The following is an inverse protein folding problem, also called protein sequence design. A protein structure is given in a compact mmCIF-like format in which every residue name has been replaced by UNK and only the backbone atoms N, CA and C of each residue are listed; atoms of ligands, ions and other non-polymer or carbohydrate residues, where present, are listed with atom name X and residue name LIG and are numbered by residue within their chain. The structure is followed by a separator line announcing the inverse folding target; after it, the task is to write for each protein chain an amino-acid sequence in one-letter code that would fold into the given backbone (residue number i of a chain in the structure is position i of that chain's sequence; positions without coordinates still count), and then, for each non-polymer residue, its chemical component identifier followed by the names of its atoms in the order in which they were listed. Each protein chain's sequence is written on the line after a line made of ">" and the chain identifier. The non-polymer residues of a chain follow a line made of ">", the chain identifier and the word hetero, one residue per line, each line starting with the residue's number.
data_IF_517638345382
#
_entry.id   IF_517638345382
#
_cell.length_a   1.000
_cell.length_b   1.000
_cell.length_c   1.000
_cell.angle_alpha   90.00
_cell.angle_beta   90.00
_cell.angle_gamma   90.00
#
_symmetry.space_group_name_H-M   'P 1'
#
loop_
_entity.id
_entity.type
_entity.pdbx_description
1 polymer ?
#
# COMPACT_ATOMS: atom_id res chain seq x y z
N UNK A 1 -5.28 0.67 4.09
CA UNK A 1 -5.28 2.18 4.94
C UNK A 1 -4.16 2.81 5.15
N UNK A 2 -4.19 3.97 4.95
CA UNK A 2 -2.89 4.63 5.36
C UNK A 2 -2.42 4.73 7.15
N UNK A 3 -2.77 4.72 7.82
CA UNK A 3 -2.13 4.35 9.36
C UNK A 3 -3.08 5.50 10.26
N UNK A 4 -2.74 5.61 11.21
CA UNK A 4 -3.29 5.97 12.37
C UNK A 4 -4.45 6.10 12.91
N UNK A 5 -5.60 6.45 13.54
CA UNK A 5 -7.03 5.68 13.62
C UNK A 5 -7.26 4.74 12.36
N UNK A 6 -7.88 3.80 12.54
CA UNK A 6 -8.89 2.37 11.38
C UNK A 6 -9.83 3.61 10.97
N UNK A 7 -9.92 2.92 10.06
CA UNK A 7 -11.22 3.33 9.09
C UNK A 7 -12.27 2.30 8.85
N UNK A 8 -13.41 2.46 10.20
CA UNK A 8 -14.62 1.68 10.22
C UNK A 8 -15.31 1.22 8.86
N UNK A 9 -15.38 2.35 7.94
CA UNK A 9 -16.10 1.78 6.76
C UNK A 9 -15.25 0.92 6.03
N UNK A 10 -13.64 0.35 5.96
CA UNK A 10 -12.83 -0.23 5.12
C UNK A 10 -12.97 -1.63 5.65
N UNK A 11 -13.42 -1.62 6.95
CA UNK A 11 -13.87 -3.39 7.71
C UNK A 11 -15.47 -3.54 7.26
N UNK A 12 -16.00 -2.66 7.15
CA UNK A 12 -17.05 -2.74 7.04
C UNK A 12 -17.55 -3.17 5.81
N UNK A 13 -16.85 -2.36 5.08
CA UNK A 13 -16.80 -3.06 3.19
C UNK A 13 -15.96 -4.43 2.97
N UNK A 14 -15.18 -4.17 4.33
CA UNK A 14 -14.34 -6.26 3.91
C UNK A 14 -15.03 -7.04 4.54
N UNK A 15 -16.18 -7.10 5.51
CA UNK A 15 -17.04 -7.85 5.80
C UNK A 15 -18.32 -8.30 4.96
N UNK A 16 -18.45 -7.35 4.71
CA UNK A 16 -19.88 -7.18 3.25
C UNK A 16 -19.56 -8.33 2.13
N UNK A 17 -18.29 -8.04 1.97
CA UNK A 17 -17.49 -8.59 0.41
C UNK A 17 -17.03 -9.95 1.06
N UNK A 18 -16.78 -10.42 2.35
CA UNK A 18 -16.33 -11.56 3.02
C UNK A 18 -17.87 -12.45 3.18
N UNK A 19 -18.66 -12.03 2.81
CA UNK A 19 -20.26 -13.00 3.21
C UNK A 19 -20.45 -13.30 4.40
N UNK A 20 -19.59 -12.57 5.49
CA UNK A 20 -19.88 -12.87 6.78
C UNK A 20 -18.82 -14.08 7.25
N UNK A 21 -18.07 -14.53 6.98
CA UNK A 21 -17.05 -15.82 7.36
C UNK A 21 -15.94 -15.58 8.58
N UNK A 22 -15.07 -16.00 8.37
CA UNK A 22 -13.82 -16.00 9.26
C UNK A 22 -13.38 -14.90 8.81
N UNK A 23 -12.95 -14.25 9.74
CA UNK A 23 -12.15 -12.85 9.68
C UNK A 23 -10.51 -12.87 10.19
N UNK A 24 -9.82 -13.25 9.30
CA UNK A 24 -8.33 -12.85 10.37
C UNK A 24 -7.43 -11.55 10.37
N UNK A 25 -7.10 -11.52 11.29
CA UNK A 25 -6.08 -10.44 11.11
C UNK A 25 -4.45 -10.99 11.17
N UNK A 26 -3.51 -10.67 10.92
CA UNK A 26 -2.28 -11.23 10.85
C UNK A 26 -1.15 -10.21 11.00
N UNK A 27 0.11 -10.22 11.86
CA UNK A 27 0.46 -9.18 12.51
C UNK A 27 1.91 -9.63 13.01
N UNK A 28 3.21 -9.03 13.33
CA UNK A 28 4.45 -9.91 13.52
C UNK A 28 4.79 -9.01 15.30
N UNK A 29 4.04 -7.72 15.30
CA UNK A 29 4.00 -7.17 16.90
C UNK A 29 2.87 -6.86 17.37
N UNK A 30 2.55 -6.67 18.73
CA UNK A 30 1.47 -5.80 19.40
C UNK A 30 0.60 -6.79 19.62
N UNK A 31 -1.13 -6.80 19.88
CA UNK A 31 -2.09 -7.55 20.47
C UNK A 31 -3.42 -8.09 19.74
N UNK A 32 -4.16 -8.79 19.99
CA UNK A 32 -5.59 -9.05 19.25
C UNK A 32 -6.66 -7.97 19.49
N UNK A 33 -6.03 -6.86 19.75
CA UNK A 33 -7.11 -5.63 19.93
C UNK A 33 -8.00 -5.21 18.65
N UNK A 34 -7.95 -5.71 17.51
CA UNK A 34 -8.82 -5.48 16.22
C UNK A 34 -9.92 -7.02 16.46
N UNK A 35 -9.63 -7.59 17.56
CA UNK A 35 -10.52 -9.02 17.67
C UNK A 35 -11.93 -8.37 18.16
N UNK A 36 -12.39 -7.81 18.91
CA UNK A 36 -13.55 -7.21 19.57
C UNK A 36 -14.14 -5.96 18.77
N UNK A 37 -12.73 -5.01 18.21
CA UNK A 37 -12.99 -4.40 17.05
C UNK A 37 -14.47 -3.92 16.53
N UNK A 38 -13.17 -5.23 15.22
CA UNK A 38 -13.93 -5.65 14.00
C UNK A 38 -15.13 -6.29 13.80
N UNK A 39 -15.36 -7.70 14.96
CA UNK A 39 -16.52 -8.18 15.69
C UNK A 39 -17.46 -7.27 15.73
N UNK A 40 -17.62 -6.50 16.49
CA UNK A 40 -18.48 -5.22 16.50
C UNK A 40 -18.83 -4.19 15.17
N UNK A 41 -18.10 -4.27 14.53
CA UNK A 41 -17.95 -3.25 13.35
C UNK A 41 -19.28 -4.15 12.02
N UNK A 42 -19.68 -5.22 12.14
CA UNK A 42 -20.47 -5.96 11.38
C UNK A 42 -20.99 -7.44 11.87
N UNK A 43 -21.24 -8.23 10.78
CA UNK A 43 -21.87 -9.62 10.92
C UNK A 43 -20.25 -10.71 10.08
N UNK A 44 -19.77 -11.29 10.95
CA UNK A 44 -18.59 -12.03 10.53
C UNK A 44 -18.63 -13.93 11.73
N UNK A 45 -18.62 -14.28 11.32
CA UNK A 45 -18.48 -15.88 12.25
C UNK A 45 -17.49 -15.73 13.62
N UNK A 46 -15.92 -15.07 13.21
CA UNK A 46 -15.08 -15.21 13.98
C UNK A 46 -14.31 -14.16 13.76
N UNK A 47 -13.95 -14.02 14.48
CA UNK A 47 -12.37 -12.91 14.37
C UNK A 47 -11.34 -13.47 15.19
N UNK A 48 -10.08 -13.51 14.54
CA UNK A 48 -8.72 -14.25 14.98
C UNK A 48 -7.54 -13.28 14.63
N UNK A 49 -7.13 -12.89 15.50
CA UNK A 49 -5.43 -12.20 15.17
C UNK A 49 -4.54 -13.65 15.72
N UNK A 50 -3.69 -13.10 14.60
CA UNK A 50 -1.98 -14.14 14.71
C UNK A 50 -1.24 -13.53 14.57
N UNK A 51 -0.23 -13.49 15.67
CA UNK A 51 0.94 -12.86 15.93
C UNK A 51 1.85 -13.79 15.08
N UNK A 52 2.62 -13.10 14.32
CA UNK A 52 3.76 -14.46 13.85
C UNK A 52 5.07 -13.74 13.27
N UNK A 53 5.88 -13.65 14.54
CA UNK A 53 7.14 -13.34 15.02
C UNK A 53 8.48 -13.59 14.07
N UNK A 54 8.36 -14.84 14.12
CA UNK A 54 9.45 -15.66 13.56
C UNK A 54 8.98 -16.65 11.91
N UNK A 55 10.34 -16.71 11.02
CA UNK A 55 10.18 -17.60 9.68
C UNK A 55 10.00 -19.16 10.43
N UNK A 56 10.24 -19.25 11.50
CA UNK A 56 9.26 -20.68 12.22
C UNK A 56 8.20 -20.62 12.21
N UNK A 57 7.62 -19.41 12.44
CA UNK A 57 6.00 -19.42 12.83
C UNK A 57 5.17 -19.28 11.66
N UNK A 58 5.97 -18.98 10.56
CA UNK A 58 5.68 -18.20 9.47
C UNK A 58 5.72 -19.76 8.80
N UNK A 59 5.67 -20.52 8.81
CA UNK A 59 6.02 -21.75 8.03
C UNK A 59 5.17 -23.19 9.15
N UNK A 60 4.47 -23.08 10.08
CA UNK A 60 3.48 -23.68 10.82
C UNK A 60 2.74 -24.17 9.78
N UNK A 61 2.26 -25.41 9.83
CA UNK A 61 1.04 -25.93 9.25
C UNK A 61 -0.05 -25.50 9.19
N UNK A 62 -0.54 -25.24 10.62
CA UNK A 62 -1.69 -24.80 11.42
C UNK A 62 -1.95 -23.06 11.58
N UNK A 63 -0.90 -22.28 11.25
CA UNK A 63 -0.85 -21.32 10.47
C UNK A 63 -1.29 -20.76 9.79
N UNK A 64 -0.52 -21.45 8.11
CA UNK A 64 -1.06 -21.91 7.17
C UNK A 64 -2.32 -21.98 6.62
N UNK A 65 -3.22 -23.03 7.30
CA UNK A 65 -4.21 -23.92 7.76
C UNK A 65 -5.31 -22.87 7.93
N UNK A 66 -5.23 -21.90 8.72
CA UNK A 66 -5.79 -20.59 9.37
C UNK A 66 -5.75 -19.77 8.51
N UNK A 67 -4.77 -18.75 7.71
CA UNK A 67 -5.31 -18.12 6.60
C UNK A 67 -5.82 -18.12 5.39
N UNK A 68 -5.07 -20.12 5.10
CA UNK A 68 -5.78 -20.27 3.78
C UNK A 68 -7.65 -20.59 3.72
N UNK A 69 -7.99 -20.35 5.10
CA UNK A 69 -9.66 -20.61 5.49
C UNK A 69 -10.25 -19.47 5.15
N UNK A 70 -9.67 -18.22 6.14
CA UNK A 70 -10.04 -16.78 6.02
C UNK A 70 -11.11 -16.52 5.13
N UNK A 71 -12.17 -15.67 5.44
CA UNK A 71 -13.25 -15.10 4.72
C UNK A 71 -12.68 -13.33 3.83
N UNK A 72 -12.32 -13.36 5.02
CA UNK A 72 -11.27 -11.91 5.13
C UNK A 72 -9.84 -12.11 5.77
N UNK A 73 -8.59 -10.85 4.86
CA UNK A 73 -7.32 -11.10 5.87
C UNK A 73 -7.36 -10.03 5.86
N UNK A 74 -6.98 -9.17 6.93
CA UNK A 74 -6.13 -7.86 7.53
C UNK A 74 -5.02 -8.12 7.84
N UNK A 75 -3.60 -7.16 7.18
CA UNK A 75 -2.52 -7.17 7.60
C UNK A 75 -2.59 -5.95 9.02
N UNK A 76 -2.33 -5.99 10.00
CA UNK A 76 -2.04 -4.86 10.70
C UNK A 76 -1.20 -3.70 10.71
N UNK A 77 -0.78 -3.17 11.02
CA UNK A 77 0.38 -2.06 11.03
C UNK A 77 1.50 -2.65 12.02
N UNK A 78 2.65 -1.77 11.49
CA UNK A 78 4.03 -2.01 12.73
C UNK A 78 5.49 -1.80 11.99
N UNK A 79 6.26 -2.43 11.66
CA UNK A 79 7.30 -2.24 11.15
C UNK A 79 7.34 -3.43 9.33
N UNK A 80 7.60 -2.76 8.59
CA UNK A 80 7.14 -3.05 7.08
C UNK A 80 8.56 -4.72 7.19
N UNK A 81 9.38 -3.75 7.76
CA UNK A 81 10.59 -4.92 7.45
C UNK A 81 10.47 -6.05 8.24
N UNK A 82 9.67 -6.39 9.74
CA UNK A 82 9.11 -7.35 10.40
C UNK A 82 8.35 -8.09 9.28
N UNK A 83 7.67 -7.68 8.35
CA UNK A 83 6.26 -8.72 7.66
C UNK A 83 7.47 -9.09 6.36
N UNK A 84 8.80 -8.17 6.01
CA UNK A 84 9.56 -9.04 4.93
C UNK A 84 10.32 -10.27 5.27
N UNK A 85 10.77 -9.69 6.91
CA UNK A 85 11.97 -10.92 7.16
C UNK A 85 11.54 -12.05 7.55
N UNK A 86 10.08 -12.22 7.90
CA UNK A 86 9.60 -12.92 8.64
C UNK A 86 8.30 -13.65 7.64
N UNK A 87 7.73 -13.20 6.78
CA UNK A 87 7.03 -14.13 5.96
C UNK A 87 7.27 -14.34 4.51
N UNK A 88 7.92 -13.33 3.98
CA UNK A 88 8.46 -13.47 2.49
C UNK A 88 9.33 -15.00 2.21
N UNK A 89 8.85 -15.88 1.48
CA UNK A 89 9.13 -17.05 0.87
C UNK A 89 8.69 -18.13 1.90
N UNK A 90 7.67 -18.10 2.68
CA UNK A 90 6.84 -18.81 3.87
C UNK A 90 5.46 -18.99 3.41
N UNK A 91 5.45 -20.11 4.00
CA UNK A 91 3.47 -20.68 3.81
C UNK A 91 2.82 -19.41 4.56
N UNK A 92 3.19 -18.54 5.15
CA UNK A 92 2.40 -17.56 5.35
C UNK A 92 1.96 -16.70 3.84
N UNK A 93 3.08 -15.88 3.14
CA UNK A 93 3.11 -15.28 1.77
C UNK A 93 2.28 -16.65 0.98
N UNK A 94 2.80 -17.60 0.55
CA UNK A 94 1.55 -18.45 0.17
C UNK A 94 0.07 -18.55 0.27
N UNK A 95 -0.13 -18.70 1.96
CA UNK A 95 -1.26 -18.40 1.80
C UNK A 95 -1.92 -17.12 1.45
N UNK A 96 -1.17 -16.02 1.80
CA UNK A 96 -1.96 -14.65 1.60
C UNK A 96 -2.02 -14.18 0.01
N UNK A 97 -1.16 -14.95 -0.81
CA UNK A 97 -1.01 -14.99 -2.31
C UNK A 97 -2.49 -16.22 -2.74
N UNK A 98 -2.58 -17.19 -2.42
CA UNK A 98 -3.68 -17.97 -2.56
C UNK A 98 -5.44 -17.37 -2.01
N UNK A 99 -5.07 -16.86 -1.12
CA UNK A 99 -6.43 -15.56 -0.79
C UNK A 99 -6.65 -15.15 -1.28
N UNK A 100 -6.12 -14.45 -2.46
CA UNK A 100 -5.81 -12.73 -3.40
C UNK A 100 -6.29 -13.67 -4.64
N UNK A 101 -5.45 -15.02 -5.05
CA UNK A 101 -5.04 -14.98 -6.65
C UNK A 101 -6.14 -16.56 -6.97
N UNK A 102 -6.40 -16.97 -5.68
CA UNK A 102 -7.74 -18.07 -6.04
C UNK A 102 -9.05 -17.96 -5.33
N UNK A 103 -9.09 -17.54 -4.36
CA UNK A 103 -10.35 -17.49 -3.26
C UNK A 103 -10.90 -16.86 -3.38
N UNK A 104 -10.61 -15.39 -4.15
CA UNK A 104 -10.63 -14.08 -4.05
C UNK A 104 -11.58 -13.30 -3.07
N UNK A 105 -11.47 -13.55 -1.83
CA UNK A 105 -11.11 -13.18 -0.77
C UNK A 105 -10.67 -11.69 -0.49
N UNK A 106 -11.63 -10.54 0.43
CA UNK A 106 -11.00 -9.42 1.00
C UNK A 106 -9.73 -9.89 1.69
N UNK A 107 -9.04 -9.06 1.01
CA UNK A 107 -7.00 -8.81 1.77
C UNK A 107 -6.76 -7.42 1.87
N UNK A 108 -6.68 -6.76 3.00
CA UNK A 108 -6.30 -5.33 3.09
C UNK A 108 -5.16 -5.45 4.02
N UNK A 109 -4.64 -3.83 4.68
CA UNK A 109 -3.93 -4.12 5.94
C UNK A 109 -4.04 -2.19 5.98
N UNK A 110 -3.26 -1.65 6.65
CA UNK A 110 -2.94 -0.78 7.43
C UNK A 110 -1.85 -0.32 7.49
N UNK A 111 -1.07 0.78 7.45
CA UNK A 111 0.44 0.97 7.52
C UNK A 111 1.53 0.75 7.01
N UNK A 112 2.25 -0.04 7.88
CA UNK A 112 2.98 -1.01 7.38
C UNK A 112 2.24 -2.81 6.19
N UNK A 113 1.22 -2.74 6.71
CA UNK A 113 0.58 -3.78 6.16
C UNK A 113 -0.39 -3.36 5.00
N UNK A 114 -0.27 -1.81 4.50
CA UNK A 114 -0.61 -1.49 3.23
C UNK A 114 0.18 -1.07 2.38
N UNK A 115 1.60 -1.07 3.26
CA UNK A 115 3.24 -0.47 2.57
C UNK A 115 3.55 -2.10 1.67
N UNK A 116 3.16 -3.46 1.76
CA UNK A 116 3.64 -4.48 1.26
C UNK A 116 2.90 -4.85 0.25
N UNK A 117 1.50 -4.22 0.31
CA UNK A 117 0.54 -4.58 -0.90
C UNK A 117 0.84 -4.30 -2.21
N UNK A 118 2.08 -3.58 -2.68
CA UNK A 118 2.38 -2.95 -4.32
C UNK A 118 2.80 -3.96 -4.53
N UNK A 119 2.89 -4.23 -5.83
CA UNK A 119 3.82 -5.25 -6.27
C UNK A 119 5.66 -4.60 -6.20
N UNK A 120 6.24 -3.05 -5.95
CA UNK A 120 6.89 -3.18 -5.52
C UNK A 120 6.79 -2.51 -3.74
N UNK A 121 7.68 -2.87 -3.31
CA UNK A 121 7.25 -2.92 -1.85
C UNK A 121 8.70 -2.22 -1.15
N UNK A 122 8.03 -0.68 -0.58
CA UNK A 122 9.63 -0.19 0.38
C UNK A 122 9.85 -1.04 1.79
N UNK A 123 11.00 -1.96 1.77
CA UNK A 123 11.06 -2.77 2.78
C UNK A 123 11.55 -2.38 4.20
N UNK A 124 11.54 -1.03 4.64
CA UNK A 124 12.22 -0.03 5.79
C UNK A 124 12.89 -1.22 6.29
N UNK A 125 14.02 -2.41 5.85
CA UNK A 125 15.42 -2.80 6.24
C UNK A 125 15.65 -2.48 7.35
N UNK A 126 16.41 -0.74 6.87
CA UNK A 126 17.43 0.05 7.24
C UNK A 126 16.75 1.35 8.14
N UNK A 127 15.62 0.91 8.41
CA UNK A 127 13.87 2.07 9.02
C UNK A 127 13.96 2.82 7.34
N UNK A 128 13.26 3.98 8.18
CA UNK A 128 12.34 4.89 7.22
C UNK A 128 12.86 5.93 6.57
N UNK A 129 13.00 6.60 5.07
CA UNK A 129 13.67 7.33 4.51
C UNK A 129 12.50 8.76 4.64
N UNK A 130 13.06 10.13 4.95
CA UNK A 130 11.91 11.33 4.75
C UNK A 130 12.39 11.66 3.15
N UNK A 131 10.91 12.66 2.75
CA UNK A 131 11.02 12.85 1.62
C UNK A 131 12.98 13.41 0.92
N UNK A 132 12.99 14.59 1.51
CA UNK A 132 14.45 15.08 1.61
C UNK A 132 15.67 14.11 1.50
N UNK A 133 15.49 13.32 2.06
CA UNK A 133 16.83 12.09 2.16
C UNK A 133 16.99 11.72 0.88
N UNK A 134 15.40 11.29 0.56
CA UNK A 134 15.70 10.60 -0.85
C UNK A 134 15.68 11.14 -2.05
N UNK A 135 15.34 12.26 -1.85
CA UNK A 135 15.12 13.25 -3.30
C UNK A 135 16.71 13.87 -3.39
N UNK A 136 18.00 14.32 -1.96
CA UNK A 136 19.15 14.35 -2.49
C UNK A 136 19.65 13.19 -2.47
N UNK A 137 19.22 12.01 -2.73
CA UNK A 137 20.38 10.82 -2.86
C UNK A 137 19.29 9.49 -3.33
N UNK A 138 18.56 9.09 -4.33
CA UNK A 138 17.79 8.53 -4.87
C UNK A 138 17.82 6.73 -4.38
N UNK A 139 19.68 6.77 -4.40
CA UNK A 139 20.18 5.20 -3.99
C UNK A 139 20.52 5.16 -2.87
N UNK A 140 19.88 5.98 -1.61
CA UNK A 140 20.39 5.98 0.08
C UNK A 140 19.92 4.72 0.40
N UNK A 141 20.85 4.40 1.29
CA UNK A 141 20.79 2.60 1.50
C UNK A 141 19.39 2.45 2.22
N UNK A 142 18.62 3.49 2.99
CA UNK A 142 16.97 3.36 3.00
C UNK A 142 16.10 3.51 2.42
N UNK A 143 16.22 3.67 0.80
CA UNK A 143 15.82 3.44 -0.67
C UNK A 143 15.78 1.90 -0.45
N UNK A 144 15.47 1.00 0.09
CA UNK A 144 15.70 -0.53 -0.35
C UNK A 144 14.31 -1.07 -0.94
N UNK A 145 14.25 -1.11 -2.22
CA UNK A 145 12.71 -1.60 -2.82
C UNK A 145 12.97 -2.65 -2.84
N UNK A 146 11.62 -3.96 -2.73
CA UNK A 146 11.55 -5.51 -3.24
C UNK A 146 10.65 -5.22 -4.32
N UNK A 147 10.59 -6.26 -5.19
CA UNK A 147 9.48 -6.45 -6.23
C UNK A 147 9.39 -7.76 -6.10
N UNK A 148 7.94 -8.00 -6.88
CA UNK A 148 8.09 -9.52 -7.65
C UNK A 148 8.28 -10.71 -7.27
N UNK A 149 8.12 -10.68 -5.55
CA UNK A 149 8.98 -11.69 -5.04
C UNK A 149 7.99 -11.86 -3.42
N UNK A 150 7.11 -11.24 -3.45
CA UNK A 150 6.32 -11.22 -1.72
C UNK A 150 4.82 -11.61 -2.15
N UNK A 151 4.33 -10.74 -1.99
CA UNK A 151 2.67 -9.93 -2.07
C UNK A 151 1.90 -10.13 -3.61
N UNK A 152 1.54 -10.89 -4.13
CA UNK A 152 0.92 -10.49 -5.81
C UNK A 152 -0.49 -10.40 -5.46
N UNK A 153 -0.85 -8.81 -5.89
CA UNK A 153 -1.93 -8.12 -6.36
C UNK A 153 -2.17 -7.84 -8.11
N UNK A 154 -2.70 -9.01 -8.78
CA UNK A 154 -2.33 -8.60 -10.08
C UNK A 154 -3.03 -7.50 -10.39
N UNK A 155 -3.79 -6.59 -10.39
CA UNK A 155 -4.16 -5.38 -10.37
C UNK A 155 -3.41 -4.54 -9.73
N UNK A 156 -2.09 -4.37 -9.21
CA UNK A 156 -1.14 -3.86 -8.39
C UNK A 156 -0.01 -3.85 -9.12
N UNK A 157 -0.11 -4.50 -10.14
CA UNK A 157 1.13 -4.44 -11.00
C UNK A 157 1.77 -3.31 -11.50
N UNK A 158 3.43 -3.43 -11.04
CA UNK A 158 4.17 -2.25 -11.58
C UNK A 158 3.84 -0.77 -10.38
N UNK A 159 3.22 -1.24 -9.29
CA UNK A 159 2.35 0.08 -8.28
C UNK A 159 3.66 -0.34 -7.55
N UNK A 160 3.76 0.87 -6.70
CA UNK A 160 4.33 0.79 -5.00
C UNK A 160 3.39 1.59 -4.28
N UNK A 161 3.05 1.39 -3.18
CA UNK A 161 1.85 1.87 -2.00
C UNK A 161 2.82 2.56 -1.14
N UNK A 162 2.29 3.70 -0.33
CA UNK A 162 2.82 4.69 0.16
C UNK A 162 1.40 4.97 1.54
N UNK A 163 2.39 4.75 2.52
CA UNK A 163 1.30 5.51 3.34
C UNK A 163 1.42 6.75 4.51
N UNK A 164 0.95 6.73 5.63
CA UNK A 164 0.83 8.03 6.75
C UNK A 164 1.33 9.33 5.48
N UNK A 165 0.96 9.29 4.74
CA UNK A 165 1.52 10.55 3.26
C UNK A 165 1.62 11.77 3.34
N UNK A 166 1.19 12.19 4.83
CA UNK A 166 0.66 13.68 5.26
C UNK A 166 1.65 13.55 6.28
N UNK A 167 1.93 12.83 7.21
CA UNK A 167 2.65 12.80 8.42
C UNK A 167 3.80 11.69 8.51
N UNK A 168 5.54 12.59 8.33
CA UNK A 168 5.26 13.48 7.65
C UNK A 168 5.45 13.29 6.02
N UNK A 169 5.50 14.74 5.42
CA UNK A 169 5.34 14.67 4.25
C UNK A 169 6.22 13.64 3.26
N UNK A 170 5.49 12.77 2.69
CA UNK A 170 5.76 11.54 2.24
C UNK A 170 5.97 11.44 0.26
N UNK A 171 5.22 12.37 -0.13
CA UNK A 171 4.91 12.85 -1.53
C UNK A 171 6.24 12.81 -2.67
N UNK A 172 7.41 13.58 -1.77
CA UNK A 172 8.87 13.20 -2.00
C UNK A 172 9.11 12.24 -2.44
N UNK A 173 9.17 11.33 -1.13
CA UNK A 173 9.98 9.77 -1.10
C UNK A 173 9.36 8.90 -1.91
N UNK A 174 8.01 8.82 -2.44
CA UNK A 174 7.14 8.17 -3.06
C UNK A 174 7.32 8.37 -4.65
N UNK A 175 7.77 9.81 -5.08
CA UNK A 175 8.14 10.10 -6.28
C UNK A 175 9.62 9.67 -6.96
N UNK A 176 10.64 9.41 -5.97
CA UNK A 176 11.90 9.21 -5.73
C UNK A 176 11.49 7.53 -5.96
N UNK A 177 10.49 6.64 -5.25
CA UNK A 177 10.47 5.22 -5.74
C UNK A 177 10.18 5.18 -6.74
N UNK A 178 9.08 5.77 -7.53
CA UNK A 178 8.90 5.40 -8.68
C UNK A 178 10.18 5.97 -9.62
N UNK A 179 10.91 6.79 -9.78
CA UNK A 179 11.67 7.33 -10.35
C UNK A 179 13.02 6.09 -10.28
N UNK A 180 13.33 5.34 -9.43
CA UNK A 180 14.10 4.35 -9.21
C UNK A 180 13.45 2.89 -9.83
N UNK A 181 12.01 2.70 -9.51
CA UNK A 181 11.29 1.67 -10.66
C UNK A 181 11.22 1.63 -12.27
N UNK A 182 11.03 3.32 -12.70
CA UNK A 182 11.39 3.50 -13.89
C UNK A 182 13.31 3.05 -14.34
N UNK A 183 13.80 3.90 -13.37
CA UNK A 183 15.32 3.78 -13.50
C UNK A 183 16.01 2.33 -13.70
N UNK A 184 15.54 1.65 -12.80
CA UNK A 184 16.23 0.53 -12.80
C UNK A 184 15.76 -0.64 -13.28
N UNK A 185 14.44 -0.41 -13.46
CA UNK A 185 13.37 -1.81 -14.14
C UNK A 185 12.74 -1.41 -15.67
N UNK A 186 13.21 -0.68 -15.89
CA UNK A 186 12.11 0.15 -16.99
C UNK A 186 10.48 0.05 -17.08
N UNK A 187 9.98 -0.09 -15.66
CA UNK A 187 8.66 -0.23 -15.49
C UNK A 187 7.78 1.26 -15.90
N UNK A 188 6.64 1.02 -16.12
CA UNK A 188 5.70 1.86 -16.22
C UNK A 188 5.05 2.25 -14.46
N UNK A 189 6.10 2.60 -13.72
CA UNK A 189 5.80 2.82 -12.69
C UNK A 189 4.77 3.54 -12.22
N UNK A 190 3.77 3.15 -10.94
CA UNK A 190 2.64 3.94 -10.70
C UNK A 190 2.91 3.96 -8.81
N UNK A 191 2.09 4.46 -8.09
CA UNK A 191 1.96 4.60 -6.99
C UNK A 191 0.29 4.85 -6.75
N UNK A 192 0.00 4.57 -5.11
CA UNK A 192 -1.08 4.37 -4.05
C UNK A 192 -0.57 5.21 -3.32
N UNK A 193 -0.61 6.48 -2.82
CA UNK A 193 -0.38 7.47 -1.69
C UNK A 193 -1.94 7.40 -1.15
N UNK A 194 -1.70 7.01 0.52
CA UNK A 194 -2.99 6.88 1.52
C UNK A 194 -2.19 7.71 2.50
N UNK A 195 -2.84 9.07 2.87
CA UNK A 195 -2.88 9.74 4.37
C UNK A 195 -3.72 9.01 5.38
N UNK A 196 -2.84 9.28 6.43
CA UNK A 196 -3.57 8.67 7.81
C UNK A 196 -5.35 9.25 7.89
N UNK A 197 -5.85 7.57 8.56
CA UNK A 197 -7.12 8.18 8.45
C UNK A 197 -8.18 7.71 7.11
N UNK A 198 -7.55 7.54 6.53
CA UNK A 198 -7.97 6.90 4.88
C UNK A 198 -7.35 5.88 4.02
N UNK A 199 -8.46 4.99 3.53
CA UNK A 199 -8.66 3.40 2.89
C UNK A 199 -8.65 4.01 1.58
N UNK A 200 -7.86 3.18 0.79
CA UNK A 200 -8.64 3.17 -0.53
C UNK A 200 -9.23 1.69 -0.91
N UNK A 201 -10.34 1.38 -1.31
CA UNK A 201 -10.91 0.51 -1.57
C UNK A 201 -11.38 -0.26 -2.75
N UNK A 202 -10.56 -1.70 -3.44
CA UNK A 202 -10.47 -1.54 -4.94
C UNK A 202 -11.53 -2.89 -4.92
N UNK A 203 -12.62 -2.80 -5.82
CA UNK A 203 -13.70 -3.59 -5.92
C UNK A 203 -13.07 -4.44 -7.11
N UNK A 204 -14.05 -5.73 -7.33
CA UNK A 204 -13.56 -6.99 -7.59
C UNK A 204 -13.67 -6.16 -9.62
N UNK A 205 -14.11 -5.20 -9.88
CA UNK A 205 -14.32 -4.64 -10.82
C UNK A 205 -13.16 -3.70 -11.24
N UNK A 206 -11.88 -3.50 -10.35
CA UNK A 206 -10.71 -3.31 -9.92
C UNK A 206 -11.34 -1.11 -10.16
N UNK A 207 -12.35 -0.78 -9.59
CA UNK A 207 -12.46 0.45 -9.22
C UNK A 207 -11.97 0.72 -7.77
N UNK A 208 -11.04 1.37 -7.64
CA UNK A 208 -10.68 2.49 -5.81
C UNK A 208 -12.33 3.29 -5.87
N UNK A 209 -12.40 3.14 -4.49
CA UNK A 209 -13.41 4.12 -4.15
C UNK A 209 -12.54 4.45 -2.51
N UNK A 210 -12.51 5.75 -2.16
CA UNK A 210 -12.03 6.23 -0.92
C UNK A 210 -12.60 6.52 -0.50
N UNK A 211 -12.22 6.06 1.50
CA UNK A 211 -13.59 5.68 2.83
C UNK A 211 -12.22 6.96 3.37
N UNK A 212 -12.78 7.45 4.59
CA UNK A 212 -12.13 8.07 5.63
C UNK A 212 -12.57 9.29 6.75
N UNK A 213 -12.11 9.24 7.59
CA UNK A 213 -12.58 10.33 8.29
C UNK A 213 -11.52 11.59 7.97
N UNK A 214 -12.24 13.39 8.69
CA UNK A 214 -11.44 14.68 8.51
C UNK A 214 -11.47 14.62 6.95
N UNK A 215 -10.57 15.03 6.20
CA UNK A 215 -9.86 15.18 5.29
C UNK A 215 -8.27 14.60 4.38
N UNK A 216 -8.55 13.62 5.26
CA UNK A 216 -7.23 12.80 4.13
C UNK A 216 -7.95 12.40 2.75
N UNK A 217 -6.69 12.21 2.43
CA UNK A 217 -6.37 12.00 0.67
C UNK A 217 -5.71 10.96 0.41
N UNK A 218 -6.43 10.29 -0.88
CA UNK A 218 -5.34 9.40 -1.69
C UNK A 218 -5.02 9.82 -2.76
N UNK A 219 -3.97 9.18 -3.00
CA UNK A 219 -3.08 9.51 -4.43
C UNK A 219 -3.16 8.72 -5.43
N UNK A 220 -3.48 8.58 -6.66
CA UNK A 220 -2.97 7.96 -7.66
C UNK A 220 -2.08 8.72 -8.35
N UNK A 221 -0.66 8.32 -8.86
CA UNK A 221 0.53 8.26 -9.04
C UNK A 221 0.62 7.18 -10.34
N UNK A 222 0.98 7.98 -11.90
CA UNK A 222 1.14 7.38 -13.04
C UNK A 222 2.18 7.87 -13.47
N UNK A 223 3.49 7.90 -14.14
CA UNK A 223 4.46 8.08 -14.83
C UNK A 223 4.07 8.29 -16.00
N UNK A 224 4.54 9.37 -16.44
CA UNK A 224 4.44 9.90 -17.96
C UNK A 224 5.28 9.35 -18.23
N UNK A 225 5.40 9.70 -19.86
CA UNK A 225 6.02 9.06 -21.06
C UNK A 225 7.83 9.04 -20.95
N UNK A 226 8.34 10.18 -20.39
CA UNK A 226 9.54 9.71 -19.94
C UNK A 226 10.17 9.64 -18.95
N UNK A 227 10.90 8.86 -18.26
CA UNK A 227 11.45 8.31 -16.71
C UNK A 227 12.52 10.23 -16.30
N UNK A 228 13.02 9.78 -15.15
CA UNK A 228 13.58 10.81 -14.92
C UNK A 228 15.18 11.15 -15.64
N UNK A 229 15.37 12.80 -15.57
CA UNK A 229 16.40 13.26 -16.36
C UNK A 229 17.83 12.70 -15.26
N UNK A 230 17.48 12.62 -14.32
CA UNK A 230 19.08 12.44 -13.59
C UNK A 230 18.33 11.59 -11.94
N UNK A 231 18.52 10.01 -12.24
CA UNK A 231 18.61 9.36 -11.04
C UNK A 231 19.54 8.45 -10.86
N UNK A 232 20.98 8.99 -9.88
CA UNK A 232 21.99 8.52 -10.41
C UNK A 232 22.95 8.33 -8.60
N UNK A 233 23.61 7.36 -7.85
CA UNK A 233 23.94 7.47 -6.95
C UNK A 233 24.34 8.72 -6.59
N UNK A 234 24.14 9.06 -5.11
CA UNK A 234 25.07 10.42 -4.50
C UNK A 234 24.65 11.52 -5.26
N UNK A 235 23.49 11.70 -6.16
CA UNK A 235 23.35 13.23 -6.69
C UNK A 235 21.25 13.35 -6.75
N UNK A 236 21.06 14.34 -6.62
CA UNK A 236 19.80 14.64 -6.09
C UNK A 236 19.16 14.24 -7.45
N UNK A 237 17.74 13.83 -7.03
CA UNK A 237 16.83 13.61 -8.22
C UNK A 237 16.59 14.85 -9.29
N UNK A 238 16.70 14.61 -10.22
CA UNK A 238 15.82 15.70 -11.31
C UNK A 238 14.75 14.89 -12.08
N UNK A 239 13.70 14.93 -11.82
CA UNK A 239 12.67 13.97 -12.83
C UNK A 239 11.23 15.45 -13.24
N UNK A 240 11.81 16.28 -13.90
CA UNK A 240 11.33 17.90 -14.34
C UNK A 240 10.36 17.80 -15.32
N UNK A 241 10.64 17.14 -16.70
CA UNK A 241 9.64 16.97 -17.79
C UNK A 241 8.62 18.08 -17.82
N UNK A 242 9.31 19.19 -18.00
CA UNK A 242 7.96 20.32 -18.11
C UNK A 242 7.22 20.23 -17.05
N UNK A 243 7.58 20.18 -16.13
CA UNK A 243 6.72 20.09 -14.82
C UNK A 243 5.54 19.12 -14.98
N UNK A 244 5.84 18.05 -15.62
CA UNK A 244 4.85 17.23 -16.10
C UNK A 244 5.27 15.21 -15.53
N UNK A 245 6.33 15.87 -14.88
CA UNK A 245 6.89 14.02 -14.82
C UNK A 245 6.04 12.53 -14.43
N UNK A 246 5.04 13.13 -13.28
CA UNK A 246 4.18 11.84 -12.71
C UNK A 246 3.07 12.49 -12.61
N UNK A 247 2.15 12.11 -13.61
CA UNK A 247 0.65 12.48 -13.13
C UNK A 247 -0.27 12.12 -12.27
N UNK A 248 -1.18 12.60 -11.51
CA UNK A 248 -1.64 12.03 -9.91
C UNK A 248 -3.14 12.85 -10.47
N UNK A 249 -3.80 11.43 -9.62
CA UNK A 249 -5.33 11.85 -9.13
C UNK A 249 -5.33 11.49 -7.63
N UNK A 250 -6.04 13.01 -6.99
CA UNK A 250 -5.98 13.10 -5.94
C UNK A 250 -7.89 12.95 -5.45
N UNK A 251 -7.82 12.23 -4.55
CA UNK A 251 -9.50 11.91 -4.03
C UNK A 251 -9.62 12.37 -2.03
N UNK A 252 -9.88 13.23 -1.79
CA UNK A 252 -10.46 13.37 -1.12
C UNK A 252 -11.37 12.15 -0.29
N UNK A 253 -10.85 11.95 0.85
CA UNK A 253 -11.76 10.81 1.92
C UNK A 253 -13.48 11.23 1.86
N UNK A 254 -14.22 10.21 2.38
CA UNK A 254 -15.68 10.41 2.99
C UNK A 254 -15.52 9.09 3.72
N UNK A 255 -16.93 9.11 4.83
CA UNK A 255 -17.22 8.10 5.43
C UNK A 255 -18.20 7.30 4.46
N UNK A 256 -18.99 7.54 3.33
CA UNK A 256 -19.73 6.55 2.85
C UNK A 256 -19.06 6.34 1.67
N UNK A 257 -17.55 6.77 1.08
CA UNK A 257 -16.89 6.74 0.03
C UNK A 257 -17.16 7.27 -0.83
N UNK A 258 -15.64 8.30 -1.00
CA UNK A 258 -15.66 9.72 -2.48
C UNK A 258 -14.82 8.97 -3.33
N UNK A 259 -15.83 9.32 -5.17
CA UNK A 259 -14.70 9.46 -6.18
C UNK A 259 -14.55 7.90 -6.25
N UNK A 260 -14.02 7.32 -7.51
CA UNK A 260 -13.41 6.53 -8.48
C UNK A 260 -12.58 6.77 -8.99
N UNK A 261 -11.17 5.59 -8.85
CA UNK A 261 -10.15 5.71 -10.04
C UNK A 261 -10.57 4.30 -10.28
N UNK A 262 -10.49 4.05 -11.87
CA UNK A 262 -10.41 2.64 -12.61
C UNK A 262 -9.07 2.40 -12.85
N UNK A 263 -8.06 1.47 -12.04
CA UNK A 263 -6.93 0.81 -12.30
C UNK A 263 -6.67 -0.05 -13.10
N UNK A 264 -7.86 -0.64 -14.29
CA UNK A 264 -7.48 -1.19 -15.92
C UNK A 264 -7.01 -0.34 -16.40
N UNK A 265 -8.03 1.04 -16.44
CA UNK A 265 -7.18 2.51 -17.38
C UNK A 265 -5.89 3.11 -16.52
N UNK A 266 -5.85 3.40 -15.39
CA UNK A 266 -5.66 4.67 -14.93
C UNK A 266 -5.94 6.06 -15.29
N UNK A 267 -6.73 6.27 -15.79
CA UNK A 267 -7.58 7.16 -16.17
C UNK A 267 -8.86 7.67 -16.64
N UNK A 268 -10.15 6.71 -16.51
CA UNK A 268 -11.09 6.88 -15.88
C UNK A 268 -11.33 7.38 -14.43
N UNK A 269 -11.41 7.96 -13.91
CA UNK A 269 -11.70 8.60 -12.58
C UNK A 269 -13.10 9.47 -12.39
N UNK A 270 -13.72 10.12 -10.95
CA UNK A 270 -14.23 10.81 -10.76
C UNK A 270 -14.27 11.36 -9.45
N UNK A 271 -14.92 12.34 -9.04
CA UNK A 271 -14.37 12.92 -7.37
C UNK A 271 -13.47 13.66 -7.09
N UNK A 272 -12.59 13.53 -7.53
CA UNK A 272 -11.46 14.26 -7.74
C UNK A 272 -10.93 15.08 -8.06
N UNK A 273 -9.39 15.61 -8.68
CA UNK A 273 -8.39 16.59 -9.34
C UNK A 273 -7.33 15.79 -9.73
N UNK A 274 -7.31 16.33 -10.97
CA UNK A 274 -6.07 16.14 -11.65
C UNK A 274 -5.06 16.82 -11.24
N UNK A 275 -3.52 16.78 -11.20
CA UNK A 275 -2.34 17.34 -11.17
C UNK A 275 -0.95 16.39 -11.26
N UNK A 276 -0.39 17.35 -11.07
CA UNK A 276 1.54 16.88 -11.59
C UNK A 276 2.38 16.53 -10.70
N UNK A 277 3.21 15.91 -10.41
CA UNK A 277 4.30 16.43 -9.52
C UNK A 277 5.67 15.87 -10.13
N UNK A 278 6.56 16.85 -9.91
CA UNK A 278 8.02 16.88 -10.98
C UNK A 278 8.84 17.24 -9.67
N UNK A 279 10.29 16.79 -9.70
CA UNK A 279 11.75 17.40 -9.12
C UNK A 279 12.34 17.56 -10.12
N UNK A 280 12.65 19.08 -9.12
CA UNK A 280 14.33 19.74 -10.05
C UNK A 280 15.17 19.64 -8.88
N UNK A 281 16.34 18.92 -9.36
CA UNK A 281 18.06 19.29 -8.36
C UNK A 281 17.42 18.95 -7.13
N UNK A 282 16.56 17.81 -6.73
CA UNK A 282 16.26 16.92 -4.95
C UNK A 282 14.98 18.58 -4.81
N UNK A 283 14.25 19.09 -5.28
CA UNK A 283 13.42 19.62 -4.74
C UNK A 283 11.91 19.11 -5.44
N UNK A 284 11.24 18.58 -4.55
CA UNK A 284 9.93 18.54 -4.64
C UNK A 284 9.15 19.57 -5.16
N UNK A 285 7.59 19.56 -6.88
CA UNK A 285 6.54 20.30 -6.48
C UNK A 285 5.26 19.59 -6.67
N UNK A 286 4.93 20.58 -6.80
CA UNK A 286 3.01 19.62 -7.03
C UNK A 286 2.38 21.08 -7.75
N UNK A 287 1.51 20.80 -8.44
CA UNK A 287 0.67 21.94 -9.30
C UNK A 287 -0.68 21.42 -8.58
#
# INVERSE_FOLDING_TARGET
>A
MGGSTDVDEAFEWMIDRSGGGDFVVIRATGTDAYNDYIYNLGKVNSVETIIITSIEMANKPSIESKIKNAEALFIAGGDQWDYVKFWKNTKVEDAINYLINTRHVPVGGTSAGCAILGHVYFSAQYGTVTSSQALNNPYDRRVTLGRDDFIDIPILQQTITDTHYDNPDRKGRHTVFLARMVQDWSMNAKGIGVEEETAVCIDANNIATVFGYGNGTAFFLQKTDLGPEVCQPNTKLTWNRNSQAVKIYKIENALNGNGSFNLNDWSTASGGTWSYFWVNEGIFHEE
#
